data_IF_511238524430
#
_entry.id   IF_511238524430
#
_cell.length_a   1.000
_cell.length_b   1.000
_cell.length_c   1.000
_cell.angle_alpha   90.00
_cell.angle_beta   90.00
_cell.angle_gamma   90.00
#
_symmetry.space_group_name_H-M   'P 1'
#
loop_
_entity.id
_entity.type
_entity.pdbx_description
1 polymer ?
#
# COMPACT_ATOMS: atom_id res chain seq x y z
N UNK A 1 -28.37 -7.43 9.48
CA UNK A 1 -27.10 -7.92 8.46
C UNK A 1 -26.43 -6.53 8.22
N UNK A 2 -25.11 -6.85 8.78
CA UNK A 2 -24.12 -5.71 8.35
C UNK A 2 -23.98 -6.61 7.14
N UNK A 3 -24.34 -6.00 5.61
CA UNK A 3 -23.37 -6.19 3.84
C UNK A 3 -21.94 -5.62 4.03
N UNK A 4 -21.52 -6.98 5.07
CA UNK A 4 -19.79 -6.90 4.83
C UNK A 4 -19.14 -6.55 3.69
N UNK A 5 -19.06 -5.33 3.11
CA UNK A 5 -18.56 -4.71 1.64
C UNK A 5 -16.93 -5.29 1.78
N UNK A 6 -17.28 -5.94 1.05
CA UNK A 6 -15.45 -6.68 0.94
C UNK A 6 -14.46 -5.87 0.04
N UNK A 7 -13.42 -5.81 0.70
CA UNK A 7 -12.34 -4.76 -0.34
C UNK A 7 -12.01 -5.44 -2.17
N UNK A 8 -11.51 -4.31 -2.30
CA UNK A 8 -12.13 -4.28 -4.05
C UNK A 8 -10.59 -3.67 -4.40
N UNK A 9 -9.73 -4.23 -5.39
CA UNK A 9 -8.97 -3.90 -6.63
C UNK A 9 -9.54 -3.83 -7.61
N UNK A 10 -9.42 -2.46 -7.97
CA UNK A 10 -9.74 -1.58 -9.23
C UNK A 10 -8.57 -1.54 -9.92
N UNK A 11 -8.38 -2.14 -11.32
CA UNK A 11 -7.16 -1.70 -12.41
C UNK A 11 -7.87 -1.20 -13.00
N UNK A 12 -7.71 0.23 -13.49
CA UNK A 12 -7.61 1.22 -14.59
C UNK A 12 -7.05 1.42 -16.03
N UNK A 13 -7.39 0.81 -17.03
CA UNK A 13 -6.51 1.32 -18.46
C UNK A 13 -7.43 2.39 -19.35
N UNK A 14 -6.73 3.73 -19.20
CA UNK A 14 -7.08 4.78 -20.15
C UNK A 14 -6.86 4.66 -21.45
N UNK A 15 -7.37 5.28 -22.12
CA UNK A 15 -7.37 5.42 -23.54
C UNK A 15 -6.00 6.01 -24.62
N UNK A 16 -5.35 6.82 -23.40
CA UNK A 16 -4.02 6.93 -23.88
C UNK A 16 -3.13 5.65 -23.25
N UNK A 17 -3.13 4.80 -22.65
CA UNK A 17 -2.48 3.41 -22.33
C UNK A 17 -2.20 3.78 -20.81
N UNK A 18 -2.43 5.14 -20.48
CA UNK A 18 -2.10 5.02 -19.13
C UNK A 18 -2.90 4.12 -18.05
N UNK A 19 -2.50 3.37 -16.81
CA UNK A 19 -2.58 2.81 -16.10
C UNK A 19 -2.67 2.93 -14.37
N UNK A 20 -3.68 2.55 -13.79
CA UNK A 20 -4.21 2.90 -12.34
C UNK A 20 -4.60 1.72 -11.43
N UNK A 21 -3.78 1.56 -10.16
CA UNK A 21 -4.64 0.24 -9.55
C UNK A 21 -4.99 1.16 -8.00
N UNK A 22 -6.00 0.63 -7.70
CA UNK A 22 -6.41 1.31 -6.72
C UNK A 22 -6.92 0.36 -5.67
N UNK A 23 -6.84 0.21 -4.43
CA UNK A 23 -7.61 -0.32 -3.20
C UNK A 23 -8.85 0.44 -2.52
N UNK A 24 -9.65 -0.20 -2.64
CA UNK A 24 -11.00 0.40 -1.67
C UNK A 24 -10.73 -0.51 -0.01
N UNK A 25 -10.53 0.05 0.80
CA UNK A 25 -11.02 -0.74 1.70
C UNK A 25 -12.05 -1.31 2.32
N UNK A 26 -12.50 -2.70 2.82
CA UNK A 26 -13.69 -2.90 3.95
C UNK A 26 -14.39 -1.48 4.81
N UNK A 27 -15.40 -1.65 4.81
CA UNK A 27 -16.37 -0.62 5.63
C UNK A 27 -17.26 -1.14 6.05
N UNK A 28 -17.71 -0.83 7.62
CA UNK A 28 -19.08 -1.48 8.05
C UNK A 28 -20.08 -0.54 8.47
N UNK A 29 -21.40 -0.06 7.97
CA UNK A 29 -22.10 0.85 8.31
C UNK A 29 -23.17 0.25 9.66
N UNK A 30 -23.21 1.42 10.65
CA UNK A 30 -23.89 1.20 11.49
C UNK A 30 -25.21 2.16 11.96
N UNK A 31 -26.36 1.70 12.80
CA UNK A 31 -26.95 2.95 13.44
C UNK A 31 -26.70 2.86 15.16
N UNK A 32 -26.29 3.76 15.68
CA UNK A 32 -26.17 3.84 17.21
C UNK A 32 -27.12 4.67 17.32
N UNK A 33 -28.05 3.65 18.65
CA UNK A 33 -29.50 4.71 19.51
C UNK A 33 -28.77 5.59 19.93
N UNK A 34 -28.79 7.02 19.86
CA UNK A 34 -28.46 8.18 20.80
C UNK A 34 -29.71 8.42 22.13
N UNK A 35 -29.68 7.49 22.88
CA UNK A 35 -31.26 7.65 23.59
C UNK A 35 -30.75 8.68 24.50
N UNK A 36 -29.97 9.68 24.62
CA UNK A 36 -30.29 11.15 25.37
C UNK A 36 -31.22 12.22 24.62
N UNK A 37 -30.59 12.06 23.10
CA UNK A 37 -31.51 12.93 21.53
C UNK A 37 -32.58 12.13 21.51
N UNK A 38 -32.82 10.85 21.60
CA UNK A 38 -34.12 10.28 21.28
C UNK A 38 -33.84 10.19 19.51
N UNK A 39 -32.67 10.10 19.14
CA UNK A 39 -32.22 9.88 17.56
C UNK A 39 -31.31 8.48 17.26
N UNK A 40 -31.55 8.13 15.98
CA UNK A 40 -30.46 7.15 15.57
C UNK A 40 -29.64 7.97 14.59
N UNK A 41 -28.11 7.07 15.00
CA UNK A 41 -26.75 7.85 14.50
C UNK A 41 -26.40 6.85 13.58
N UNK A 42 -26.26 7.23 12.30
CA UNK A 42 -25.26 6.47 11.56
C UNK A 42 -24.25 6.80 11.98
N UNK A 43 -23.17 5.25 11.97
CA UNK A 43 -21.83 5.56 12.10
C UNK A 43 -20.96 4.59 10.96
N UNK A 44 -20.06 5.08 10.33
CA UNK A 44 -19.25 4.22 9.68
C UNK A 44 -17.68 4.11 10.18
N UNK A 45 -17.53 2.80 9.77
CA UNK A 45 -16.31 2.17 10.42
C UNK A 45 -15.16 1.89 9.51
N UNK A 46 -13.95 2.28 9.21
CA UNK A 46 -13.28 2.09 8.35
C UNK A 46 -13.43 3.24 7.34
N UNK A 47 -12.35 3.50 6.20
CA UNK A 47 -12.61 4.18 5.27
C UNK A 47 -12.95 3.89 4.03
N UNK A 48 -13.34 2.48 3.24
CA UNK A 48 -14.10 2.05 2.27
C UNK A 48 -15.17 3.10 1.33
N UNK A 49 -16.39 3.36 2.69
CA UNK A 49 -17.23 4.22 2.61
C UNK A 49 -16.40 5.70 1.82
N UNK A 50 -15.32 6.33 2.24
CA UNK A 50 -15.04 7.42 1.95
C UNK A 50 -14.39 7.10 0.75
N UNK A 51 -13.61 6.58 0.61
CA UNK A 51 -12.77 6.36 -0.83
C UNK A 51 -14.23 5.72 -1.95
N UNK A 52 -15.01 4.99 -1.54
CA UNK A 52 -16.23 4.83 -2.65
C UNK A 52 -16.60 6.13 -3.17
N UNK A 53 -17.19 6.92 -2.04
CA UNK A 53 -17.05 8.42 -2.28
C UNK A 53 -16.05 9.40 -3.44
N UNK A 54 -15.49 9.05 -3.87
CA UNK A 54 -14.50 9.20 -4.83
C UNK A 54 -14.60 9.33 -6.41
N UNK A 55 -15.35 8.06 -5.94
CA UNK A 55 -15.79 7.02 -7.38
C UNK A 55 -17.18 7.67 -7.50
N UNK A 56 -17.36 8.62 -8.75
CA UNK A 56 -19.15 9.40 -9.14
C UNK A 56 -19.10 8.58 -10.75
N UNK A 57 -20.44 8.57 -11.23
CA UNK A 57 -20.78 8.01 -12.54
C UNK A 57 -19.59 8.92 -13.53
N UNK A 58 -18.78 7.43 -14.13
CA UNK A 58 -17.84 7.58 -15.24
C UNK A 58 -16.34 8.81 -14.66
N UNK A 59 -16.46 9.12 -13.73
CA UNK A 59 -15.29 9.78 -13.09
C UNK A 59 -14.70 9.07 -11.71
N UNK A 60 -13.20 9.11 -11.61
CA UNK A 60 -12.85 9.25 -10.26
C UNK A 60 -12.11 10.09 -9.83
N UNK A 61 -12.43 10.78 -8.64
CA UNK A 61 -11.57 12.13 -8.00
C UNK A 61 -10.00 11.31 -7.46
N UNK A 62 -9.06 11.35 -7.99
CA UNK A 62 -7.85 11.01 -7.50
C UNK A 62 -7.51 11.45 -6.50
N UNK A 63 -7.58 13.29 -6.66
CA UNK A 63 -7.08 13.94 -5.50
C UNK A 63 -7.61 13.88 -4.42
N UNK A 64 -8.93 13.94 -3.90
CA UNK A 64 -9.67 13.50 -2.87
C UNK A 64 -9.26 11.58 -2.48
N UNK A 65 -9.51 11.34 -3.47
CA UNK A 65 -8.75 9.67 -3.05
C UNK A 65 -7.50 9.77 -2.62
N UNK A 66 -6.43 10.42 -2.89
CA UNK A 66 -4.92 10.27 -2.13
C UNK A 66 -4.56 10.85 -0.72
N UNK A 67 -6.28 12.09 -0.93
CA UNK A 67 -6.02 12.58 0.70
C UNK A 67 -6.42 11.50 1.80
N UNK A 68 -7.36 10.23 1.94
CA UNK A 68 -7.65 9.58 2.54
C UNK A 68 -6.88 8.22 2.93
N UNK A 69 -5.86 8.83 2.79
CA UNK A 69 -4.65 7.89 2.78
C UNK A 69 -4.01 8.15 3.92
N UNK A 70 -3.74 9.00 4.91
CA UNK A 70 -3.39 8.99 6.16
C UNK A 70 -4.58 8.70 6.97
N UNK A 71 -5.84 8.89 6.49
CA UNK A 71 -7.02 8.60 7.17
C UNK A 71 -6.73 6.87 7.34
N UNK A 72 -6.90 6.47 6.30
CA UNK A 72 -6.63 5.25 6.22
C UNK A 72 -5.89 4.15 6.79
N UNK A 73 -4.47 4.69 6.79
CA UNK A 73 -3.30 4.33 7.27
C UNK A 73 -3.59 3.94 9.27
N UNK A 74 -4.96 4.89 9.69
CA UNK A 74 -5.24 5.26 10.97
C UNK A 74 -6.14 3.56 11.07
N UNK A 75 -7.28 3.84 10.28
CA UNK A 75 -8.63 3.68 10.37
C UNK A 75 -8.10 1.82 9.60
N UNK A 76 -7.84 1.67 8.60
CA UNK A 76 -8.18 0.31 8.05
C UNK A 76 -6.55 -0.45 8.51
N UNK A 77 -6.76 -2.05 8.15
CA UNK A 77 -5.90 -2.53 7.92
C UNK A 77 -4.47 -1.80 7.01
N UNK A 78 -3.51 -2.68 7.87
CA UNK A 78 -2.08 -2.09 7.21
C UNK A 78 -2.00 -2.51 5.91
N UNK A 79 -2.60 -3.82 5.29
CA UNK A 79 -2.27 -4.16 3.70
C UNK A 79 -3.29 -3.49 3.04
N UNK A 80 -4.22 -2.98 3.34
CA UNK A 80 -5.35 -1.76 2.50
C UNK A 80 -4.24 -0.42 1.99
N UNK A 81 -3.18 -0.07 3.39
CA UNK A 81 -2.57 1.07 3.37
C UNK A 81 -1.25 0.86 2.54
N UNK A 82 -0.48 -0.71 1.90
CA UNK A 82 0.16 -0.90 1.56
C UNK A 82 -0.19 -1.47 -0.02
N UNK A 83 -1.38 -1.86 0.07
CA UNK A 83 -1.52 -2.46 -1.40
C UNK A 83 -2.06 -1.00 -2.52
N UNK A 84 -2.83 0.10 -1.83
CA UNK A 84 -3.04 1.73 -2.15
C UNK A 84 -1.72 2.19 -2.03
N UNK A 85 -0.07 2.24 -1.73
CA UNK A 85 0.83 2.86 -1.68
C UNK A 85 1.67 2.04 -3.00
N UNK A 86 1.44 0.99 -3.30
CA UNK A 86 2.03 -0.12 -4.55
C UNK A 86 1.13 0.46 -5.48
N UNK A 87 -0.10 0.44 -5.49
CA UNK A 87 -1.06 0.40 -6.69
C UNK A 87 -0.85 1.61 -7.22
N UNK A 88 -1.03 2.94 -6.95
CA UNK A 88 -0.30 4.36 -6.90
C UNK A 88 0.49 3.91 -7.36
N UNK A 89 2.09 3.55 -6.12
CA UNK A 89 3.05 4.24 -7.28
C UNK A 89 3.75 3.27 -8.32
N UNK A 90 3.06 2.06 -8.42
CA UNK A 90 3.59 1.49 -10.00
C UNK A 90 2.80 1.52 -10.89
N UNK A 91 1.17 2.64 -10.50
CA UNK A 91 0.27 3.02 -11.56
C UNK A 91 0.29 4.31 -11.35
N UNK A 92 0.95 5.24 -11.56
CA UNK A 92 0.94 6.55 -11.26
C UNK A 92 -0.13 7.40 -11.64
N UNK A 93 -1.54 6.80 -12.42
CA UNK A 93 -2.26 7.99 -13.18
C UNK A 93 -2.85 9.13 -12.15
N UNK A 94 -2.25 10.58 -12.32
CA UNK A 94 -3.02 11.75 -12.11
C UNK A 94 -2.40 11.36 -10.46
N UNK A 95 -1.26 11.11 -9.99
CA UNK A 95 -0.46 11.11 -8.89
C UNK A 95 0.17 12.32 -9.14
N UNK A 96 -0.12 13.28 -7.67
CA UNK A 96 0.18 14.28 -7.49
C UNK A 96 1.69 14.52 -6.52
N UNK A 97 2.51 14.61 -7.07
CA UNK A 97 3.88 14.80 -6.08
C UNK A 97 3.69 14.56 -4.71
N UNK A 98 2.85 15.15 -3.98
CA UNK A 98 3.17 15.34 -2.37
C UNK A 98 2.29 14.01 -2.02
N UNK A 99 1.62 13.71 -2.94
CA UNK A 99 0.91 12.28 -2.78
C UNK A 99 1.99 10.88 -2.91
N UNK A 100 2.48 11.17 -3.67
CA UNK A 100 3.69 10.19 -4.46
C UNK A 100 4.66 10.25 -2.83
N UNK A 101 4.82 11.22 -2.52
CA UNK A 101 5.86 11.16 -1.51
C UNK A 101 5.43 10.72 -0.01
N UNK A 102 4.18 10.59 0.39
CA UNK A 102 3.29 10.37 1.27
C UNK A 102 3.06 8.46 1.14
N UNK A 103 2.91 8.13 -0.09
CA UNK A 103 3.01 6.86 -0.46
C UNK A 103 4.25 5.74 0.00
N UNK A 104 5.42 6.59 -0.60
CA UNK A 104 6.72 6.17 -0.54
C UNK A 104 7.45 6.03 0.93
N UNK A 105 7.06 7.33 1.52
CA UNK A 105 7.43 7.72 2.85
C UNK A 105 6.64 6.51 4.16
N UNK A 106 5.56 6.29 3.87
CA UNK A 106 4.97 5.07 3.83
C UNK A 106 5.68 3.74 4.21
N UNK A 107 6.10 3.48 2.66
CA UNK A 107 6.40 2.01 2.38
C UNK A 107 8.36 2.27 2.97
N UNK A 108 8.78 3.16 3.13
CA UNK A 108 9.90 3.54 3.41
C UNK A 108 10.03 2.93 5.30
N UNK A 109 8.79 3.63 6.04
CA UNK A 109 8.74 3.66 7.27
C UNK A 109 8.49 2.12 7.88
N UNK A 110 7.91 1.35 6.79
CA UNK A 110 7.27 0.40 7.10
C UNK A 110 7.84 -1.05 6.46
N UNK A 111 9.27 -0.83 5.45
CA UNK A 111 9.64 -1.63 5.09
C UNK A 111 9.71 -2.95 5.44
N UNK A 112 10.08 -3.43 6.30
CA UNK A 112 10.19 -4.85 6.95
C UNK A 112 8.96 -5.32 6.60
N UNK A 113 7.74 -4.72 7.27
CA UNK A 113 6.61 -5.60 7.58
C UNK A 113 5.97 -5.49 5.97
N UNK A 114 5.78 -4.64 5.50
CA UNK A 114 5.53 -4.51 3.89
C UNK A 114 6.18 -5.59 3.00
N UNK A 115 7.65 -5.83 2.81
CA UNK A 115 7.91 -7.11 2.41
C UNK A 115 7.59 -8.22 2.95
N UNK A 116 7.56 -8.50 4.09
CA UNK A 116 6.61 -9.90 4.80
C UNK A 116 5.42 -10.44 4.14
N UNK A 117 4.82 -9.38 3.74
CA UNK A 117 3.15 -9.39 3.41
C UNK A 117 3.05 -9.71 1.94
N UNK A 118 4.70 -9.14 1.43
CA UNK A 118 4.85 -9.40 -0.32
C UNK A 118 5.55 -10.50 -0.71
N UNK A 119 6.25 -11.14 0.54
CA UNK A 119 6.84 -12.57 0.22
C UNK A 119 5.40 -13.55 0.19
N UNK A 120 4.45 -13.09 1.56
CA UNK A 120 3.48 -14.41 1.78
C UNK A 120 2.58 -14.79 0.85
N UNK A 121 2.43 -13.00 0.45
CA UNK A 121 1.20 -12.86 -1.43
C UNK A 121 2.22 -13.38 -2.44
N UNK A 122 3.27 -14.05 -2.41
CA UNK A 122 4.05 -14.13 -3.76
C UNK A 122 4.52 -13.05 -4.86
N UNK A 123 3.91 -11.70 -4.07
CA UNK A 123 3.90 -10.10 -5.07
C UNK A 123 5.46 -10.04 -5.25
N UNK A 124 6.12 -10.41 -5.90
CA UNK A 124 7.46 -10.57 -6.63
C UNK A 124 7.66 -8.93 -7.10
N UNK A 125 6.84 -8.67 -7.76
CA UNK A 125 7.22 -7.14 -9.02
C UNK A 125 6.85 -6.30 -7.70
N UNK A 126 5.60 -6.18 -6.47
CA UNK A 126 5.80 -5.43 -5.53
C UNK A 126 6.89 -5.19 -4.89
N UNK A 127 7.95 -6.20 -4.89
CA UNK A 127 9.10 -6.49 -3.85
C UNK A 127 9.74 -5.69 -4.75
N UNK A 128 10.00 -6.18 -5.74
CA UNK A 128 11.28 -5.97 -6.61
C UNK A 128 10.89 -4.17 -7.03
N UNK A 129 9.75 -3.51 -7.01
CA UNK A 129 9.60 -2.24 -7.07
C UNK A 129 9.94 -1.28 -5.88
N UNK A 130 9.95 -2.09 -5.04
CA UNK A 130 10.28 -1.53 -3.75
C UNK A 130 12.15 -1.25 -3.66
N UNK A 131 12.77 -2.62 -4.24
CA UNK A 131 13.77 -2.58 -4.11
C UNK A 131 14.60 -1.83 -5.45
N UNK A 132 14.05 -1.55 -6.54
CA UNK A 132 14.18 -0.52 -7.73
C UNK A 132 14.47 1.19 -6.87
N UNK A 133 13.72 1.19 -5.93
CA UNK A 133 13.20 2.76 -5.69
C UNK A 133 14.01 2.46 -4.39
N UNK A 134 14.48 1.76 -3.63
CA UNK A 134 15.61 1.85 -2.63
C UNK A 134 14.51 2.36 -1.40
N UNK A 135 13.36 1.12 -1.33
CA UNK A 135 12.54 1.64 -0.14
C UNK A 135 13.07 0.67 1.27
N UNK A 136 14.16 0.32 1.24
CA UNK A 136 14.64 -0.65 2.00
C UNK A 136 16.36 0.45 2.53
N UNK A 137 16.28 0.42 4.10
CA UNK A 137 17.46 0.37 4.62
C UNK A 137 18.04 -1.23 4.78
N UNK A 138 19.11 -1.42 5.59
CA UNK A 138 19.93 -2.17 5.24
C UNK A 138 19.68 -3.74 6.25
N UNK A 139 19.37 -3.03 7.21
CA UNK A 139 18.29 -3.80 8.94
C UNK A 139 16.95 -4.05 8.03
N UNK A 140 16.49 -3.72 7.21
CA UNK A 140 14.83 -3.72 6.69
C UNK A 140 15.20 -5.03 5.24
N UNK A 141 15.68 -4.92 4.62
CA UNK A 141 16.43 -5.19 2.88
C UNK A 141 17.27 -6.60 4.08
N UNK A 142 18.43 -7.05 4.92
CA UNK A 142 18.20 -7.94 5.80
C UNK A 142 17.31 -9.15 5.99
N UNK A 143 16.40 -8.69 6.84
CA UNK A 143 15.22 -9.21 7.63
C UNK A 143 14.10 -9.83 6.70
N UNK A 144 13.87 -8.77 5.25
CA UNK A 144 13.28 -9.41 4.33
C UNK A 144 14.22 -10.74 3.42
N UNK A 145 15.30 -10.72 3.40
CA UNK A 145 15.84 -11.51 2.71
C UNK A 145 16.42 -13.04 3.31
N UNK A 146 16.02 -12.78 4.58
CA UNK A 146 15.90 -14.44 5.57
C UNK A 146 14.64 -14.31 5.57
N UNK A 147 13.79 -13.80 6.32
CA UNK A 147 12.26 -14.13 5.73
C UNK A 147 11.55 -15.10 4.23
N UNK A 148 12.31 -14.07 3.26
CA UNK A 148 12.28 -15.08 2.14
C UNK A 148 12.57 -16.27 1.79
N UNK A 149 14.05 -16.55 2.70
CA UNK A 149 14.47 -17.81 2.64
C UNK A 149 13.85 -18.53 3.46
N UNK A 150 13.06 -18.33 4.63
CA UNK A 150 12.14 -19.34 5.46
C UNK A 150 11.16 -19.69 4.93
N UNK A 151 10.46 -18.68 4.13
CA UNK A 151 9.43 -19.17 3.08
C UNK A 151 9.54 -20.01 2.09
N UNK A 152 10.94 -20.57 1.97
CA UNK A 152 10.99 -21.38 0.84
C UNK A 152 10.74 -20.58 -0.64
N UNK A 153 10.54 -19.25 -0.81
CA UNK A 153 10.56 -18.29 -1.97
C UNK A 153 11.81 -17.84 -2.37
N UNK A 154 12.52 -18.64 -3.66
CA UNK A 154 13.45 -18.38 -4.10
C UNK A 154 13.70 -17.16 -4.88
N UNK A 155 12.22 -16.99 -5.49
CA UNK A 155 12.29 -15.68 -6.48
C UNK A 155 12.48 -14.36 -5.52
N UNK A 156 11.50 -13.96 -4.82
CA UNK A 156 11.66 -12.93 -3.67
C UNK A 156 12.99 -13.03 -2.65
N UNK A 157 13.64 -14.09 -2.45
CA UNK A 157 15.43 -14.12 -1.87
C UNK A 157 16.34 -13.54 -3.04
N UNK A 158 16.32 -14.24 -4.06
CA UNK A 158 16.71 -13.40 -4.94
C UNK A 158 16.99 -11.77 -5.50
N UNK A 159 15.78 -11.69 -5.52
CA UNK A 159 15.19 -10.03 -5.59
C UNK A 159 16.18 -9.10 -4.58
N UNK A 160 15.57 -9.59 -3.24
CA UNK A 160 16.35 -8.88 -2.38
C UNK A 160 17.97 -9.07 -1.95
N UNK A 161 18.12 -10.32 -2.34
CA UNK A 161 20.08 -10.40 -2.56
C UNK A 161 20.82 -9.67 -3.41
N UNK A 162 20.07 -9.34 -4.64
CA UNK A 162 20.89 -8.65 -5.37
C UNK A 162 20.75 -7.00 -4.96
N UNK A 163 19.50 -6.56 -4.23
CA UNK A 163 19.40 -5.59 -3.71
C UNK A 163 20.40 -5.32 -2.56
N UNK A 164 20.76 -6.15 -2.00
CA UNK A 164 21.80 -6.04 -1.34
C UNK A 164 22.89 -5.27 -1.41
N UNK A 165 23.12 -6.72 -2.38
CA UNK A 165 24.58 -6.38 -3.27
C UNK A 165 25.06 -5.62 -3.62
N UNK A 166 24.02 -4.84 -4.32
CA UNK A 166 24.44 -3.92 -5.37
C UNK A 166 24.06 -2.39 -4.27
N UNK A 167 23.10 -2.55 -2.99
CA UNK A 167 22.87 -1.00 -2.74
C UNK A 167 24.37 -1.12 -1.40
N UNK A 168 24.39 -2.46 -0.40
CA UNK A 168 24.75 -2.11 1.14
C UNK A 168 26.29 -2.44 1.05
N UNK A 169 26.49 -3.64 -0.14
CA UNK A 169 27.89 -3.98 -0.28
C UNK A 169 28.85 -3.49 -0.97
N UNK A 170 28.52 -2.68 -1.84
CA UNK A 170 29.44 -1.75 -2.75
C UNK A 170 30.06 -0.65 -2.00
N UNK A 171 29.02 -0.11 -1.01
CA UNK A 171 29.30 1.27 -0.22
C UNK A 171 30.88 0.80 0.53
N UNK A 172 30.58 -0.52 1.14
CA UNK A 172 32.05 -1.00 2.18
C UNK A 172 33.40 -1.06 1.51
N UNK A 173 33.54 -1.20 0.17
CA UNK A 173 34.93 -0.90 -0.88
C UNK A 173 35.19 0.66 -0.83
N UNK A 174 34.82 1.75 -0.70
CA UNK A 174 34.86 2.97 -0.97
C UNK A 174 36.12 3.44 0.63
N UNK A 175 35.91 2.68 1.89
CA UNK A 175 36.11 3.55 3.10
C UNK A 175 37.29 2.62 3.64
N UNK A 176 37.69 1.99 2.45
CA UNK A 176 39.05 1.23 3.14
C UNK A 176 40.46 1.92 2.03
N UNK A 177 40.93 3.38 2.60
CA UNK A 177 41.89 4.24 1.92
C UNK A 177 42.81 4.63 2.89
#
# INVERSE_FOLDING_TARGET
>A
MSDNIQELQLDIIYDNGERSRLIFPTFEDDYVENTPARIFQAVSYGTGGAYRQCMQVGTLDYRDFDKLFERSVREDRFEAALYNSIGRLMYPYRLYASAKERYKDFLWDNAKSAARILIDDDNADALKYMCDNALFDEASAGAASEYAAECSNPRAAGIITAYINTHFTRMRKHFEL
#
